data_IF_746382535144
#
_entry.id   IF_746382535144
#
_cell.length_a   1.000
_cell.length_b   1.000
_cell.length_c   1.000
_cell.angle_alpha   90.00
_cell.angle_beta   90.00
_cell.angle_gamma   90.00
#
_symmetry.space_group_name_H-M   'P 1'
#
loop_
_entity.id
_entity.type
_entity.pdbx_description
1 polymer ?
#
# COMPACT_ATOMS: atom_id res chain seq x y z
N UNK A 1 24.83 11.29 -12.38
CA UNK A 1 25.30 10.54 -12.08
C UNK A 1 25.00 10.27 -11.91
N UNK A 2 24.66 10.36 -12.12
CA UNK A 2 25.00 10.11 -11.70
C UNK A 2 24.50 9.24 -11.77
N UNK A 3 24.23 9.31 -11.65
CA UNK A 3 24.20 8.53 -11.72
C UNK A 3 24.18 8.22 -11.51
N UNK A 4 24.67 8.64 -11.27
CA UNK A 4 24.87 8.44 -10.96
C UNK A 4 24.90 7.99 -10.03
N UNK A 5 24.63 8.05 -9.87
CA UNK A 5 24.61 7.61 -8.97
C UNK A 5 24.02 6.36 -9.16
N UNK A 6 24.27 6.17 -9.03
CA UNK A 6 24.18 5.15 -9.10
C UNK A 6 24.94 4.69 -8.98
N UNK A 7 25.86 5.31 -9.52
CA UNK A 7 26.71 4.27 -9.58
C UNK A 7 27.33 4.33 -8.47
N UNK A 8 27.28 4.57 -8.33
CA UNK A 8 27.85 4.08 -7.75
C UNK A 8 27.72 3.09 -6.80
N UNK A 9 26.97 3.03 -7.33
CA UNK A 9 26.77 2.48 -6.39
C UNK A 9 27.66 1.50 -6.66
N UNK A 10 27.71 0.75 -6.72
CA UNK A 10 28.37 0.12 -7.21
C UNK A 10 27.82 -1.06 -6.38
N UNK A 11 27.90 -1.46 -5.39
CA UNK A 11 27.06 -2.89 -5.44
C UNK A 11 26.49 -3.65 -6.34
N UNK A 12 27.30 -3.76 -7.15
CA UNK A 12 26.73 -4.11 -8.76
C UNK A 12 25.87 -5.01 -8.65
N UNK A 13 26.15 -6.40 -8.38
CA UNK A 13 25.20 -7.52 -7.87
C UNK A 13 23.64 -7.26 -7.24
N UNK A 14 23.98 -6.35 -6.55
CA UNK A 14 22.87 -6.68 -5.68
C UNK A 14 21.41 -5.85 -6.62
N UNK A 15 21.46 -4.89 -7.37
CA UNK A 15 20.53 -4.78 -8.11
C UNK A 15 19.81 -5.82 -8.74
N UNK A 16 20.66 -7.32 -8.98
CA UNK A 16 20.11 -8.07 -10.11
C UNK A 16 19.15 -8.61 -8.87
N UNK A 17 19.98 -9.09 -7.95
CA UNK A 17 18.78 -9.88 -6.56
C UNK A 17 17.58 -8.75 -6.42
N UNK A 18 18.00 -7.69 -6.14
CA UNK A 18 17.13 -6.90 -6.09
C UNK A 18 15.62 -6.82 -6.88
N UNK A 19 15.81 -6.57 -8.72
CA UNK A 19 15.07 -6.91 -9.79
C UNK A 19 14.32 -8.07 -9.31
N UNK A 20 14.71 -9.60 -8.84
CA UNK A 20 14.16 -10.62 -8.97
C UNK A 20 13.28 -10.48 -7.96
N UNK A 21 13.79 -9.53 -6.73
CA UNK A 21 12.63 -9.69 -5.31
C UNK A 21 11.41 -9.16 -5.93
N UNK A 22 11.64 -7.96 -6.74
CA UNK A 22 10.59 -7.05 -6.81
C UNK A 22 9.79 -7.53 -7.85
N UNK A 23 10.30 -8.80 -8.92
CA UNK A 23 9.44 -9.12 -9.62
C UNK A 23 8.38 -10.12 -8.69
N UNK A 24 9.05 -11.02 -8.20
CA UNK A 24 8.43 -11.94 -7.17
C UNK A 24 7.21 -11.67 -6.03
N UNK A 25 7.70 -10.11 -5.64
CA UNK A 25 6.26 -9.11 -5.05
C UNK A 25 5.51 -8.75 -5.80
N UNK A 26 5.74 -7.95 -6.88
CA UNK A 26 5.14 -7.35 -7.74
C UNK A 26 3.63 -8.65 -8.65
N UNK A 27 4.50 -9.89 -8.52
CA UNK A 27 3.71 -11.27 -8.94
C UNK A 27 3.00 -11.68 -8.17
N UNK A 28 2.60 -11.12 -6.64
CA UNK A 28 2.36 -11.40 -5.39
C UNK A 28 0.92 -10.74 -5.39
N UNK A 29 1.28 -9.19 -5.75
CA UNK A 29 0.11 -8.60 -5.88
C UNK A 29 -1.23 -9.03 -6.23
N UNK A 30 -2.33 -8.61 -5.92
CA UNK A 30 -3.58 -9.30 -6.82
C UNK A 30 -3.94 -8.26 -7.91
N UNK A 31 -4.37 -8.83 -8.79
CA UNK A 31 -4.40 -8.07 -10.33
C UNK A 31 -5.40 -6.85 -10.10
N UNK A 32 -6.23 -7.21 -9.33
CA UNK A 32 -7.28 -6.39 -8.29
C UNK A 32 -6.98 -4.72 -8.29
N UNK A 33 -5.33 -4.92 -7.63
CA UNK A 33 -5.27 -3.69 -7.35
C UNK A 33 -4.00 -2.91 -8.45
N UNK A 34 -4.22 -1.69 -7.98
CA UNK A 34 -3.71 -0.79 -9.24
C UNK A 34 -2.39 -0.35 -8.14
N UNK A 35 -1.25 -0.03 -8.77
CA UNK A 35 -0.17 0.88 -8.17
C UNK A 35 -0.61 1.61 -7.21
N UNK A 36 -1.62 2.74 -7.50
CA UNK A 36 -1.54 3.66 -6.24
C UNK A 36 -2.40 2.97 -5.08
N UNK A 37 -3.20 2.31 -5.18
CA UNK A 37 -4.18 1.42 -4.02
C UNK A 37 -2.88 0.87 -3.78
N UNK A 38 -2.12 0.39 -3.67
CA UNK A 38 -0.88 -0.97 -3.58
C UNK A 38 0.33 0.36 -2.40
N UNK A 39 0.46 1.51 -3.32
CA UNK A 39 1.18 2.65 -2.12
C UNK A 39 0.01 3.02 -1.51
N UNK A 40 -1.28 3.24 -1.43
CA UNK A 40 -1.53 3.58 -0.13
C UNK A 40 -1.67 2.38 0.91
N UNK A 41 -1.98 1.30 0.75
CA UNK A 41 -1.77 0.23 1.98
C UNK A 41 -0.77 0.47 2.33
N UNK A 42 -0.30 0.27 1.59
CA UNK A 42 1.89 0.26 2.49
C UNK A 42 2.00 1.45 3.05
N UNK A 43 1.74 2.73 2.48
CA UNK A 43 1.24 3.71 3.53
C UNK A 43 0.42 4.04 5.22
N UNK A 44 -0.36 3.17 4.77
CA UNK A 44 -1.46 2.82 5.95
C UNK A 44 -0.40 1.85 6.80
N UNK A 45 0.01 1.21 6.06
CA UNK A 45 0.87 -0.50 7.38
C UNK A 45 2.13 0.48 7.61
N UNK A 46 2.70 1.14 7.27
CA UNK A 46 3.78 1.57 7.44
C UNK A 46 3.59 2.90 8.60
N UNK A 47 2.50 3.18 8.65
CA UNK A 47 2.18 4.73 9.73
C UNK A 47 0.79 4.45 10.26
N UNK A 48 0.48 3.53 11.02
CA UNK A 48 -1.10 3.13 11.28
C UNK A 48 -1.18 4.54 12.17
N UNK A 49 -2.74 4.70 11.51
CA UNK A 49 -3.36 6.04 12.41
C UNK A 49 -3.29 7.17 11.58
N UNK A 50 -2.90 7.04 10.20
CA UNK A 50 -2.97 8.34 9.42
C UNK A 50 -4.18 8.41 9.41
N UNK A 51 -4.27 10.07 8.71
CA UNK A 51 -5.53 10.60 8.55
C UNK A 51 -5.14 10.59 6.48
N UNK A 52 -6.47 10.48 6.12
CA UNK A 52 -6.90 10.90 4.81
C UNK A 52 -5.78 12.10 4.22
N UNK A 53 -5.64 12.97 4.86
CA UNK A 53 -5.07 13.97 4.48
C UNK A 53 -3.70 14.16 4.83
N UNK A 54 -3.14 13.21 5.60
CA UNK A 54 -1.91 12.94 6.00
C UNK A 54 -1.63 11.57 5.05
N UNK A 55 -2.34 10.68 4.12
CA UNK A 55 -2.08 9.64 2.89
C UNK A 55 -1.99 10.71 1.99
N UNK A 56 -2.95 12.05 1.77
CA UNK A 56 -2.99 12.40 0.66
C UNK A 56 -1.63 13.39 0.03
N UNK A 57 -0.88 13.75 1.08
CA UNK A 57 0.30 14.30 1.53
C UNK A 57 1.66 13.77 1.38
N UNK A 58 1.65 11.82 1.97
CA UNK A 58 2.30 10.99 1.76
C UNK A 58 2.60 10.27 0.16
N UNK A 59 1.19 10.48 -0.46
CA UNK A 59 1.29 10.00 -2.04
C UNK A 59 1.48 11.37 -2.85
N UNK A 60 1.42 12.41 -2.81
CA UNK A 60 1.19 13.30 -3.30
C UNK A 60 0.14 13.24 -4.19
N UNK A 61 -0.99 13.51 -4.05
CA UNK A 61 -2.28 13.48 -4.86
C UNK A 61 -2.88 14.40 -3.85
N UNK A 62 -4.25 14.76 -4.42
CA UNK A 62 -4.94 15.37 -3.94
C UNK A 62 -5.68 14.87 -2.93
N UNK A 63 -6.45 15.53 -1.92
CA UNK A 63 -7.06 14.68 -1.12
C UNK A 63 -8.74 14.16 -1.27
N UNK A 64 -9.15 14.81 -2.61
CA UNK A 64 -9.89 13.85 -3.10
C UNK A 64 -9.61 12.53 -3.66
N UNK A 65 -8.93 12.53 -3.79
CA UNK A 65 -7.94 11.06 -4.46
C UNK A 65 -8.01 10.46 -3.58
N UNK A 66 -6.92 10.68 -2.81
CA UNK A 66 -6.78 9.61 -1.59
C UNK A 66 -7.85 9.47 -1.02
N UNK A 67 -9.30 9.90 -0.43
CA UNK A 67 -10.21 9.62 -0.02
C UNK A 67 -10.83 8.57 -0.70
N UNK A 68 -10.70 8.46 -2.46
CA UNK A 68 -11.46 7.46 -3.36
C UNK A 68 -10.68 6.05 -3.13
N UNK A 69 -9.12 6.52 -3.00
CA UNK A 69 -8.50 5.15 -2.83
C UNK A 69 -8.82 4.37 -1.49
N UNK A 70 -9.20 5.36 -0.52
CA UNK A 70 -9.20 4.91 0.98
C UNK A 70 -10.63 4.33 1.00
N UNK A 71 -11.94 4.95 0.16
CA UNK A 71 -13.28 4.29 -0.30
C UNK A 71 -13.59 2.95 -1.05
N UNK A 72 -12.40 3.04 -1.46
CA UNK A 72 -11.97 1.26 -2.68
C UNK A 72 -11.04 0.44 -1.53
N UNK A 73 -10.45 1.01 -0.66
CA UNK A 73 -10.23 -0.26 -0.18
C UNK A 73 -10.65 -0.94 1.20
N UNK A 74 -11.89 0.03 1.95
CA UNK A 74 -12.66 -0.17 2.18
C UNK A 74 -14.24 -1.22 2.14
N UNK A 75 -13.70 -1.53 0.37
CA UNK A 75 -14.98 -2.25 -0.50
C UNK A 75 -16.13 -1.04 -0.53
N UNK A 76 -16.07 -0.11 -0.57
CA UNK A 76 -17.22 0.58 -1.02
C UNK A 76 -17.39 0.61 -2.13
N UNK A 77 -16.77 0.38 -3.45
CA UNK A 77 -17.16 0.79 -4.48
C UNK A 77 -16.84 -0.69 -5.18
N UNK A 78 -17.60 -1.83 -4.79
CA UNK A 78 -17.49 -2.60 -5.47
C UNK A 78 -17.82 -2.98 -6.71
N UNK A 79 -17.53 -2.48 -7.58
CA UNK A 79 -18.65 -3.48 -8.79
C UNK A 79 -18.57 -5.05 -8.84
N UNK A 80 -19.35 -5.40 -7.91
CA UNK A 80 -18.74 -6.91 -8.14
C UNK A 80 -19.24 -7.40 -9.12
N UNK A 81 -18.64 -8.54 -9.68
CA UNK A 81 -19.41 -9.52 -10.05
C UNK A 81 -19.41 -10.29 -8.96
N UNK A 82 -20.77 -11.33 -8.93
CA UNK A 82 -21.54 -11.85 -7.83
C UNK A 82 -20.66 -12.22 -6.56
N UNK A 83 -19.62 -13.27 -7.08
CA UNK A 83 -18.54 -14.10 -6.45
C UNK A 83 -17.46 -13.36 -5.63
N UNK A 84 -17.04 -12.41 -6.43
CA UNK A 84 -15.86 -11.50 -5.68
C UNK A 84 -16.16 -10.53 -4.90
N UNK A 85 -16.34 -10.96 -3.71
CA UNK A 85 -15.88 -10.19 -2.30
C UNK A 85 -15.02 -9.56 -2.11
N UNK A 86 -14.72 -8.30 -2.35
CA UNK A 86 -13.21 -7.74 -1.96
C UNK A 86 -13.74 -7.36 -0.69
N UNK A 87 -12.64 -8.05 0.16
CA UNK A 87 -12.41 -8.01 2.13
C UNK A 87 -11.57 -6.69 1.82
N UNK A 88 -12.26 -6.03 2.76
CA UNK A 88 -11.90 -4.61 3.11
C UNK A 88 -10.49 -4.59 3.75
N UNK A 89 -9.63 -3.70 3.25
CA UNK A 89 -8.19 -3.66 3.27
C UNK A 89 -7.82 -2.67 4.20
N UNK A 90 -8.55 -1.58 4.42
CA UNK A 90 -8.47 -0.78 5.17
C UNK A 90 -9.51 -0.34 6.13
N UNK A 91 -9.47 -0.01 7.09
CA UNK A 91 -10.69 0.39 7.98
C UNK A 91 -10.10 1.78 8.63
N UNK A 92 -11.48 2.52 8.87
CA UNK A 92 -11.30 4.22 9.54
C UNK A 92 -11.52 3.82 11.20
N UNK A 93 -11.01 4.53 11.96
CA UNK A 93 -11.80 4.42 13.45
C UNK A 93 -11.25 6.22 13.65
N UNK A 94 -12.24 6.19 14.77
CA UNK A 94 -12.33 7.76 15.10
C UNK A 94 -11.13 7.91 16.21
N UNK A 95 -10.32 9.05 15.80
CA UNK A 95 -9.08 9.18 16.04
C UNK A 95 -9.32 9.36 17.49
N UNK A 96 -8.14 9.01 19.11
CA UNK A 96 -8.74 8.72 20.22
C UNK A 96 -7.98 10.41 20.73
N UNK A 97 -7.13 10.79 20.20
CA UNK A 97 -6.78 12.29 20.52
C UNK A 97 -7.44 13.57 19.58
N UNK A 98 -8.03 13.59 18.64
CA UNK A 98 -9.36 14.33 18.03
C UNK A 98 -10.19 13.18 17.32
N UNK A 99 -11.38 13.30 17.65
CA UNK A 99 -12.99 12.73 17.93
C UNK A 99 -13.60 13.03 16.00
N UNK A 100 -13.09 14.21 15.89
CA UNK A 100 -13.15 14.72 14.25
C UNK A 100 -12.40 14.26 13.22
N UNK A 101 -11.59 13.26 13.32
CA UNK A 101 -10.27 13.01 12.56
C UNK A 101 -10.86 11.36 12.80
N UNK A 102 -10.25 11.14 11.46
CA UNK A 102 -10.59 9.76 11.80
C UNK A 102 -9.07 8.97 10.69
N UNK A 103 -8.57 8.32 11.69
CA UNK A 103 -7.76 7.19 11.60
C UNK A 103 -7.88 6.28 11.24
N UNK A 104 -6.51 5.60 10.07
CA UNK A 104 -6.80 4.77 8.66
C UNK A 104 -5.09 3.82 9.48
N UNK A 105 -6.26 2.52 9.33
CA UNK A 105 -5.54 1.39 10.13
C UNK A 105 -6.23 0.24 9.18
N UNK A 106 -4.97 -0.90 8.65
CA UNK A 106 -4.75 -2.14 8.06
C UNK A 106 -5.98 -3.07 8.84
N UNK A 107 -6.85 -3.47 7.99
CA UNK A 107 -7.61 -4.32 8.94
C UNK A 107 -6.38 -5.62 8.79
N UNK A 108 -7.23 -6.86 9.22
CA UNK A 108 -6.45 -8.40 9.96
C UNK A 108 -5.88 -8.98 7.82
N UNK A 109 -7.17 -8.79 7.01
CA UNK A 109 -6.56 -9.05 5.96
C UNK A 109 -5.75 -8.33 5.40
N UNK A 110 -5.94 -6.76 5.68
CA UNK A 110 -4.94 -6.17 5.05
C UNK A 110 -3.04 -6.28 5.07
N UNK A 111 -3.42 -6.75 6.94
CA UNK A 111 -1.92 -7.12 7.39
C UNK A 111 -1.22 -8.14 6.58
N UNK A 112 -2.67 -9.47 6.36
CA UNK A 112 -1.84 -10.08 6.14
C UNK A 112 -1.63 -10.54 4.58
N UNK A 113 -1.87 -9.69 4.01
CA UNK A 113 -1.46 -9.76 2.57
C UNK A 113 -0.31 -8.87 2.43
N UNK A 114 0.21 -8.00 3.26
CA UNK A 114 1.11 -7.36 3.10
C UNK A 114 2.28 -8.27 3.79
N UNK A 115 1.93 -8.89 4.71
CA UNK A 115 3.02 -9.82 5.41
C UNK A 115 3.33 -10.79 4.34
N UNK A 116 2.35 -11.59 3.26
CA UNK A 116 2.62 -12.20 2.26
C UNK A 116 3.33 -11.60 1.47
N UNK A 117 3.47 -10.28 1.18
CA UNK A 117 4.52 -9.71 0.27
C UNK A 117 6.11 -9.59 0.49
N UNK A 118 5.94 -9.44 1.86
CA UNK A 118 7.20 -9.04 2.75
C UNK A 118 7.77 -10.03 2.31
N UNK A 119 7.22 -11.10 2.99
CA UNK A 119 7.68 -12.77 3.09
C UNK A 119 8.40 -13.33 1.73
N UNK A 120 7.10 -12.86 0.60
CA UNK A 120 8.43 -13.07 -0.71
C UNK A 120 9.31 -12.57 -1.41
N UNK A 121 9.06 -10.99 -0.76
CA UNK A 121 10.66 -10.32 -1.45
C UNK A 121 12.01 -10.38 -0.38
N UNK A 122 11.08 -11.15 0.61
CA UNK A 122 12.20 -11.35 1.89
C UNK A 122 12.95 -12.60 1.67
N UNK A 123 12.47 -13.32 0.75
CA UNK A 123 12.87 -15.32 0.99
C UNK A 123 14.02 -14.82 0.30
N UNK A 124 15.11 -16.07 0.97
CA UNK A 124 16.74 -16.24 0.31
C UNK A 124 16.44 -16.81 -0.75
#
# INVERSE_FOLDING_TARGET
>A
MSLNAIDGMTGVSAPIDGIERLEQILAAVPVTLGLPQLQAIVAVGASPGLSVNELAERLNVPQQTASRYVAQLMGRYQEVGENDVLQPIVEQRVSLSDPRKRALYLTWHGRTMIAKLIAVGWKN
#
